data_IF_740142201391
#
_entry.id   IF_740142201391
#
_cell.length_a   1.000
_cell.length_b   1.000
_cell.length_c   1.000
_cell.angle_alpha   90.00
_cell.angle_beta   90.00
_cell.angle_gamma   90.00
#
_symmetry.space_group_name_H-M   'P 1'
#
loop_
_entity.id
_entity.type
_entity.pdbx_description
1 polymer ?
#
# COMPACT_ATOMS: atom_id res chain seq x y z
N UNK A 1 26.45 -34.60 -9.25
CA UNK A 1 26.52 -33.55 -8.30
C UNK A 1 24.88 -33.05 -8.52
N UNK A 2 24.10 -32.63 -7.47
CA UNK A 2 23.54 -32.62 -7.46
C UNK A 2 23.38 -31.15 -6.40
N UNK A 3 23.30 -30.21 -7.71
CA UNK A 3 23.18 -28.43 -7.04
C UNK A 3 22.14 -28.11 -5.61
N UNK A 4 23.31 -27.78 -4.63
CA UNK A 4 21.92 -27.50 -3.28
C UNK A 4 21.38 -26.50 -3.90
N UNK A 5 19.79 -27.65 -3.68
CA UNK A 5 18.33 -26.23 -3.78
C UNK A 5 18.29 -25.43 -3.08
N UNK A 6 18.97 -24.15 -3.22
CA UNK A 6 18.32 -22.84 -2.30
C UNK A 6 17.24 -23.31 -1.59
N UNK A 7 17.00 -23.36 -0.35
CA UNK A 7 15.52 -23.24 0.58
C UNK A 7 14.47 -22.04 -0.32
N UNK A 8 13.60 -22.51 -0.42
CA UNK A 8 12.37 -21.10 -1.13
C UNK A 8 12.26 -20.15 0.10
N UNK A 9 12.61 -18.84 -0.45
CA UNK A 9 12.49 -17.80 0.62
C UNK A 9 11.15 -17.95 1.32
N UNK A 10 11.08 -17.79 3.02
CA UNK A 10 10.33 -17.59 3.77
C UNK A 10 8.98 -16.18 3.43
N UNK A 11 7.89 -16.61 3.99
CA UNK A 11 7.02 -15.79 3.42
C UNK A 11 7.44 -13.99 3.74
N UNK A 12 7.95 -13.76 5.02
CA UNK A 12 8.43 -12.99 5.21
C UNK A 12 9.39 -11.89 4.66
N UNK A 13 10.18 -12.78 4.26
CA UNK A 13 11.23 -12.10 3.00
C UNK A 13 10.24 -11.90 1.20
N UNK A 14 9.47 -12.37 1.36
CA UNK A 14 8.65 -11.71 0.11
C UNK A 14 7.77 -11.10 0.58
N UNK A 15 7.14 -10.88 1.76
CA UNK A 15 5.90 -9.75 2.05
C UNK A 15 6.61 -8.62 2.68
N UNK A 16 8.17 -8.63 2.48
CA UNK A 16 9.09 -7.26 2.81
C UNK A 16 9.44 -6.34 1.47
N UNK A 17 9.41 -7.26 0.77
CA UNK A 17 10.16 -7.09 -0.22
C UNK A 17 8.74 -6.29 -1.57
N UNK A 18 7.65 -7.17 -1.49
CA UNK A 18 6.34 -6.42 -1.84
C UNK A 18 5.99 -4.94 -1.15
N UNK A 19 6.30 -4.92 0.35
CA UNK A 19 6.03 -3.61 1.00
C UNK A 19 6.72 -2.81 0.73
N UNK A 20 8.09 -3.16 0.49
CA UNK A 20 9.64 -2.23 -0.02
C UNK A 20 9.02 -1.56 -1.19
N UNK A 21 8.73 -2.53 -2.41
CA UNK A 21 8.37 -1.85 -3.52
C UNK A 21 6.96 -1.04 -3.54
N UNK A 22 5.91 -1.21 -2.35
CA UNK A 22 5.27 -0.86 -2.35
C UNK A 22 5.34 0.56 -1.98
N UNK A 23 6.27 0.70 -0.85
CA UNK A 23 6.62 2.47 -0.63
C UNK A 23 7.85 2.82 -1.70
N UNK A 24 7.88 2.19 -2.70
CA UNK A 24 8.90 2.98 -3.35
C UNK A 24 8.09 3.65 -4.41
N UNK A 25 6.90 3.13 -4.81
CA UNK A 25 5.95 3.31 -5.87
C UNK A 25 5.22 4.79 -5.31
N UNK A 26 4.66 4.53 -3.79
CA UNK A 26 4.20 5.72 -3.16
C UNK A 26 4.93 6.64 -2.83
N UNK A 27 6.36 6.49 -2.76
CA UNK A 27 7.23 7.73 -2.81
C UNK A 27 7.40 8.39 -3.92
N UNK A 28 7.50 7.82 -4.79
CA UNK A 28 7.30 8.13 -6.41
C UNK A 28 6.28 9.39 -6.97
N UNK A 29 5.01 8.52 -6.08
CA UNK A 29 3.97 9.26 -6.39
C UNK A 29 3.89 10.76 -5.61
N UNK A 30 4.23 10.61 -4.33
CA UNK A 30 4.30 11.39 -3.57
C UNK A 30 5.37 12.66 -3.59
N UNK A 31 6.57 11.99 -4.38
CA UNK A 31 7.82 13.15 -4.36
C UNK A 31 8.62 13.08 -5.33
N UNK A 32 8.52 12.07 -6.24
CA UNK A 32 9.25 11.86 -7.84
C UNK A 32 8.64 11.98 -8.81
N UNK A 33 8.82 11.66 -9.79
CA UNK A 33 8.70 12.77 -11.20
C UNK A 33 7.46 12.33 -11.53
N UNK A 34 6.17 11.85 -10.81
CA UNK A 34 4.94 11.46 -11.61
C UNK A 34 4.45 12.71 -10.52
N UNK A 35 4.90 13.54 -8.86
CA UNK A 35 4.80 14.61 -8.31
C UNK A 35 5.21 15.58 -9.13
N UNK A 36 6.09 15.65 -9.40
CA UNK A 36 6.46 16.69 -10.53
C UNK A 36 5.43 16.68 -11.10
N UNK A 37 5.43 15.88 -12.29
CA UNK A 37 4.73 16.25 -13.58
C UNK A 37 3.17 17.12 -13.54
N UNK A 38 2.29 15.66 -12.02
CA UNK A 38 1.25 16.63 -11.65
C UNK A 38 1.39 18.21 -11.06
N UNK A 39 2.02 18.47 -10.45
CA UNK A 39 2.25 20.28 -9.93
C UNK A 39 2.78 20.84 -11.24
N UNK A 40 3.51 20.49 -12.12
CA UNK A 40 3.09 21.49 -13.33
C UNK A 40 2.17 21.24 -14.86
N UNK A 41 1.55 20.24 -14.12
CA UNK A 41 -0.27 20.23 -15.35
C UNK A 41 -0.98 20.78 -14.31
N UNK A 42 -1.25 20.95 -12.98
CA UNK A 42 -2.02 21.95 -12.10
C UNK A 42 -1.40 23.61 -12.45
N UNK A 43 -0.06 23.61 -12.05
CA UNK A 43 0.48 25.16 -12.56
C UNK A 43 -0.02 25.47 -13.49
N UNK A 44 0.11 24.91 -14.56
CA UNK A 44 0.20 25.37 -16.49
C UNK A 44 -1.30 25.68 -16.48
N UNK A 45 -2.06 24.77 -15.70
CA UNK A 45 -3.85 25.03 -16.06
C UNK A 45 -4.28 26.13 -15.37
N UNK A 46 -4.09 26.37 -14.08
CA UNK A 46 -4.24 27.71 -13.24
C UNK A 46 -3.75 29.08 -14.09
N UNK A 47 -2.56 29.11 -14.19
CA UNK A 47 -1.83 29.80 -15.28
C UNK A 47 -2.84 30.30 -16.52
N UNK A 48 -3.38 29.19 -17.20
CA UNK A 48 -4.32 29.05 -18.06
C UNK A 48 -5.71 29.85 -17.83
N UNK A 49 -6.15 29.26 -16.92
CA UNK A 49 -7.26 29.86 -16.28
C UNK A 49 -7.15 31.47 -15.98
N UNK A 50 -6.04 31.98 -15.55
CA UNK A 50 -6.00 33.51 -15.22
C UNK A 50 -5.99 34.29 -16.56
N UNK A 51 -5.95 33.41 -17.38
CA UNK A 51 -5.67 34.46 -18.71
C UNK A 51 -7.32 34.28 -19.73
N UNK A 52 -7.66 32.49 -19.63
CA UNK A 52 -8.95 32.29 -20.39
C UNK A 52 -10.36 32.72 -19.37
N UNK A 53 -11.32 32.97 -20.28
CA UNK A 53 -12.58 33.59 -19.50
C UNK A 53 -13.21 32.45 -18.56
N UNK A 54 -12.39 31.15 -19.37
CA UNK A 54 -13.44 29.96 -18.89
C UNK A 54 -12.28 28.73 -18.99
N UNK A 55 -12.67 27.45 -18.40
CA UNK A 55 -11.74 26.00 -17.89
C UNK A 55 -11.79 25.38 -19.08
N UNK A 56 -12.69 25.24 -19.88
CA UNK A 56 -12.58 24.80 -21.52
C UNK A 56 -11.50 25.18 -22.39
N UNK A 57 -11.28 26.60 -22.37
CA UNK A 57 -10.57 27.33 -22.81
C UNK A 57 -9.31 27.15 -22.57
N UNK A 58 -8.86 26.99 -21.16
CA UNK A 58 -7.47 26.83 -20.75
C UNK A 58 -7.18 25.48 -21.09
N UNK A 59 -7.90 24.61 -20.98
CA UNK A 59 -7.57 22.87 -21.26
C UNK A 59 -7.33 22.92 -22.61
N UNK A 60 -7.95 23.41 -23.41
CA UNK A 60 -7.73 24.03 -25.31
C UNK A 60 -5.83 24.62 -25.40
N UNK A 61 -5.57 25.32 -24.32
CA UNK A 61 -4.09 26.09 -25.01
C UNK A 61 -2.83 24.66 -24.85
N UNK A 62 -2.27 25.41 -25.43
CA UNK A 62 -1.12 24.75 -25.94
C UNK A 62 0.30 24.21 -24.59
N UNK A 63 0.06 25.25 -23.92
CA UNK A 63 0.81 24.85 -22.41
C UNK A 63 0.44 23.70 -21.82
N UNK A 64 -0.89 23.90 -21.38
CA UNK A 64 -1.84 22.80 -20.69
C UNK A 64 -1.66 21.99 -21.49
N UNK A 65 -1.89 21.45 -22.43
CA UNK A 65 -1.85 20.15 -23.40
C UNK A 65 -0.50 19.12 -23.42
N UNK A 66 0.40 20.72 -23.22
CA UNK A 66 2.15 19.80 -23.16
C UNK A 66 2.08 19.74 -21.62
N UNK A 67 1.98 19.70 -20.56
CA UNK A 67 1.89 19.05 -19.69
C UNK A 67 1.27 18.46 -18.85
N UNK A 68 -0.21 18.30 -19.69
CA UNK A 68 -1.17 17.16 -19.37
C UNK A 68 -0.05 16.22 -20.31
N UNK A 69 0.06 16.36 -21.59
CA UNK A 69 1.08 14.93 -22.24
C UNK A 69 1.92 14.65 -20.97
N UNK A 70 3.27 15.17 -20.51
CA UNK A 70 3.83 15.05 -19.76
C UNK A 70 3.61 14.36 -18.76
N UNK A 71 2.50 15.01 -18.09
CA UNK A 71 2.08 13.79 -16.86
C UNK A 71 1.23 12.35 -17.30
N UNK A 72 0.70 12.23 -18.75
CA UNK A 72 0.43 10.93 -18.87
C UNK A 72 1.55 10.07 -19.11
N UNK A 73 2.91 10.73 -19.79
CA UNK A 73 4.15 9.87 -19.94
C UNK A 73 4.66 9.70 -18.82
N UNK A 74 4.49 10.07 -17.63
CA UNK A 74 4.82 10.34 -16.51
C UNK A 74 4.20 8.80 -15.54
N UNK A 75 2.98 8.98 -15.88
CA UNK A 75 1.83 8.05 -15.47
C UNK A 75 2.19 6.31 -15.87
N UNK A 76 2.06 6.42 -17.16
CA UNK A 76 2.48 5.36 -18.25
C UNK A 76 3.83 4.84 -17.35
N UNK A 77 5.12 5.74 -17.14
CA UNK A 77 6.32 5.40 -16.39
C UNK A 77 6.32 4.72 -15.28
N UNK A 78 5.41 5.43 -14.64
CA UNK A 78 5.45 5.09 -13.27
C UNK A 78 4.52 3.67 -13.27
N UNK A 79 3.78 3.65 -13.93
CA UNK A 79 3.16 1.95 -14.08
C UNK A 79 4.01 1.08 -14.57
N UNK A 80 4.94 1.22 -15.58
CA UNK A 80 5.77 0.40 -16.03
C UNK A 80 7.13 -0.09 -15.21
N UNK A 81 7.52 1.17 -14.18
CA UNK A 81 8.55 0.90 -12.87
C UNK A 81 8.21 0.30 -12.39
N UNK A 82 6.87 0.24 -11.36
CA UNK A 82 6.54 -0.07 -10.18
C UNK A 82 5.22 -1.56 -10.43
N UNK A 83 4.71 -1.32 -11.67
CA UNK A 83 3.43 -1.76 -11.49
C UNK A 83 3.50 -3.24 -11.35
N UNK A 84 3.85 -3.90 -12.61
CA UNK A 84 4.59 -5.01 -13.16
C UNK A 84 4.96 -5.88 -11.92
N UNK A 85 6.23 -4.82 -11.24
CA UNK A 85 7.30 -5.87 -10.26
C UNK A 85 6.05 -5.79 -8.88
N UNK A 86 5.49 -4.56 -8.95
CA UNK A 86 4.52 -5.04 -7.41
C UNK A 86 3.78 -6.13 -7.25
N UNK A 87 3.23 -5.68 -8.77
CA UNK A 87 2.00 -7.31 -8.82
C UNK A 87 2.42 -8.83 -8.86
N UNK A 88 4.06 -8.83 -9.42
CA UNK A 88 4.48 -10.11 -9.29
C UNK A 88 5.11 -10.36 -7.50
N UNK A 89 5.91 -9.63 -7.24
CA UNK A 89 5.70 -9.30 -5.66
C UNK A 89 4.82 -9.56 -4.59
N UNK A 90 3.54 -9.14 -4.92
CA UNK A 90 2.35 -9.35 -3.66
C UNK A 90 2.25 -10.85 -4.51
N UNK A 91 1.91 -11.47 -5.72
CA UNK A 91 1.81 -13.07 -6.17
C UNK A 91 2.78 -13.85 -5.51
N UNK A 92 3.86 -13.66 -5.02
CA UNK A 92 5.38 -14.21 -4.62
C UNK A 92 4.77 -14.06 -2.90
N UNK A 93 4.66 -13.23 -2.48
CA UNK A 93 3.85 -13.37 -1.06
C UNK A 93 2.49 -13.82 -0.66
N UNK A 94 1.72 -14.06 -1.86
CA UNK A 94 0.41 -14.94 -1.68
C UNK A 94 1.19 -16.58 -2.11
N UNK A 95 1.79 -16.66 -2.62
CA UNK A 95 2.30 -18.23 -2.92
C UNK A 95 3.07 -18.23 -1.83
N UNK A 96 4.06 -17.61 -1.03
CA UNK A 96 5.20 -18.02 -0.42
C UNK A 96 3.93 -19.09 1.09
N UNK A 97 4.56 -20.24 1.56
CA UNK A 97 3.76 -20.73 3.05
C UNK A 97 3.34 -19.90 3.70
N UNK A 98 2.52 -19.67 4.53
CA UNK A 98 2.03 -18.63 5.80
C UNK A 98 2.28 -19.58 6.96
N UNK A 99 3.17 -18.63 7.96
CA UNK A 99 3.33 -18.14 9.11
C UNK A 99 2.60 -19.24 10.19
N UNK A 100 1.21 -18.43 9.84
CA UNK A 100 -0.28 -18.11 11.08
C UNK A 100 -0.76 -17.91 10.20
N UNK A 101 -2.02 -17.48 11.19
CA UNK A 101 -3.19 -16.58 10.37
C UNK A 101 -3.36 -15.62 10.04
N UNK A 102 -2.43 -14.60 11.15
CA UNK A 102 -2.32 -12.97 10.56
C UNK A 102 -1.69 -13.27 9.14
N UNK A 103 -0.89 -13.45 8.69
CA UNK A 103 -0.03 -14.12 7.63
C UNK A 103 -1.12 -14.82 6.62
N UNK A 104 -1.99 -15.54 6.31
CA UNK A 104 -3.14 -15.56 5.75
C UNK A 104 -4.30 -14.15 5.72
N UNK A 105 -4.35 -14.01 6.13
CA UNK A 105 -5.61 -12.68 6.49
C UNK A 105 -4.29 -11.58 5.35
N UNK A 106 -3.36 -11.07 5.24
CA UNK A 106 -2.90 -10.27 4.50
C UNK A 106 -2.32 -10.99 3.28
N UNK A 107 -2.52 -12.02 3.02
CA UNK A 107 -2.45 -12.67 1.73
C UNK A 107 -3.96 -12.59 1.17
N UNK A 108 -5.13 -12.71 1.82
CA UNK A 108 -6.47 -12.15 1.24
C UNK A 108 -6.07 -10.89 1.05
N UNK A 109 -5.81 -9.89 1.89
CA UNK A 109 -5.63 -8.58 1.23
C UNK A 109 -4.87 -8.19 -0.17
N UNK A 110 -4.05 -8.99 -0.18
CA UNK A 110 -3.12 -8.91 -0.90
C UNK A 110 -4.22 -9.62 -2.65
N UNK A 111 -4.91 -10.82 -2.13
CA UNK A 111 -5.43 -11.11 -3.14
C UNK A 111 -6.77 -10.40 -3.83
N UNK A 112 -7.37 -9.31 -2.92
CA UNK A 112 -8.57 -8.70 -3.17
C UNK A 112 -7.88 -7.68 -4.09
N UNK A 113 -6.78 -7.15 -3.04
CA UNK A 113 -6.19 -5.50 -3.75
C UNK A 113 -5.68 -5.73 -5.03
N UNK A 114 -5.14 -7.07 -5.73
CA UNK A 114 -4.42 -7.26 -7.18
C UNK A 114 -5.41 -7.91 -7.74
N UNK A 115 -6.91 -7.95 -7.58
CA UNK A 115 -7.39 -8.88 -8.25
C UNK A 115 -6.57 -10.37 -8.97
N UNK A 116 -6.20 -10.60 -7.70
CA UNK A 116 -5.27 -12.33 -8.17
C UNK A 116 -6.11 -13.45 -8.48
N UNK A 117 -7.52 -13.35 -8.09
CA UNK A 117 -8.39 -14.48 -8.62
C UNK A 117 -8.68 -14.58 -10.37
N UNK A 118 -8.31 -12.83 -10.83
CA UNK A 118 -8.47 -13.05 -12.51
C UNK A 118 -7.08 -12.92 -13.08
N UNK A 119 -5.65 -12.66 -12.66
CA UNK A 119 -4.41 -12.80 -12.99
C UNK A 119 -3.78 -14.45 -13.31
N UNK A 120 -3.73 -14.12 -15.11
CA UNK A 120 -2.82 -15.37 -15.45
C UNK A 120 -1.44 -15.87 -14.89
N UNK A 121 -0.85 -14.81 -14.45
CA UNK A 121 0.79 -15.29 -13.37
C UNK A 121 0.13 -16.49 -12.09
N UNK A 122 -1.15 -16.53 -11.82
CA UNK A 122 -1.31 -17.39 -10.50
C UNK A 122 -1.33 -18.57 -11.04
N UNK A 123 -0.57 -19.56 -10.29
CA UNK A 123 -0.39 -21.02 -11.01
C UNK A 123 -1.90 -21.68 -10.27
N UNK A 124 -2.11 -21.36 -9.74
CA UNK A 124 -3.24 -22.06 -8.56
C UNK A 124 -4.61 -21.09 -8.16
N UNK A 125 -5.53 -21.32 -8.26
CA UNK A 125 -6.57 -20.38 -7.09
C UNK A 125 -6.49 -19.55 -6.30
N UNK A 126 -6.98 -18.08 -6.20
CA UNK A 126 -6.60 -17.76 -4.56
C UNK A 126 -7.14 -18.78 -3.40
N UNK A 127 -8.24 -19.30 -3.62
CA UNK A 127 -8.91 -20.50 -2.44
C UNK A 127 -8.26 -21.38 -2.73
N UNK A 128 -7.57 -22.39 -3.14
CA UNK A 128 -7.01 -23.47 -3.07
C UNK A 128 -5.58 -23.15 -1.99
N UNK A 129 -4.59 -21.92 -2.20
CA UNK A 129 -4.06 -21.81 -1.53
C UNK A 129 -4.32 -21.47 -0.33
N UNK A 130 -5.46 -20.50 0.51
CA UNK A 130 -5.86 -20.31 1.31
C UNK A 130 -6.68 -21.21 2.39
N UNK A 131 -6.88 -22.18 1.56
CA UNK A 131 -7.26 -23.40 2.09
C UNK A 131 -6.03 -24.28 2.78
N UNK A 132 -5.27 -24.36 1.79
CA UNK A 132 -3.63 -25.02 2.07
C UNK A 132 -3.15 -24.53 3.28
N UNK A 133 -3.20 -23.36 3.49
CA UNK A 133 -2.17 -22.71 4.22
C UNK A 133 -3.23 -23.04 5.90
N UNK A 134 -4.75 -22.82 5.70
CA UNK A 134 -5.67 -23.24 6.92
C UNK A 134 -5.51 -24.01 7.36
N UNK A 135 -5.20 -25.57 6.64
CA UNK A 135 -5.48 -26.93 6.74
C UNK A 135 -3.72 -27.16 7.56
N UNK A 136 -2.99 -26.39 6.91
CA UNK A 136 -1.57 -26.85 7.79
C UNK A 136 -1.55 -26.43 8.86
N UNK A 137 -2.59 -25.52 8.82
CA UNK A 137 -1.92 -24.33 10.33
C UNK A 137 -2.99 -25.09 11.30
N UNK A 138 -3.94 -25.59 11.17
CA UNK A 138 -5.36 -26.39 11.94
C UNK A 138 -4.33 -27.80 12.24
N UNK A 139 -3.57 -28.44 11.37
CA UNK A 139 -2.86 -29.52 11.55
C UNK A 139 -1.25 -29.84 12.39
N UNK A 140 -1.69 -28.54 12.82
CA UNK A 140 -0.06 -28.23 13.82
C UNK A 140 -0.84 -28.73 15.12
N UNK A 141 -0.32 -29.48 15.78
CA UNK A 141 -0.63 -29.88 17.31
C UNK A 141 0.18 -28.56 17.83
N UNK A 142 -0.95 -28.01 18.73
CA UNK A 142 -0.69 -27.37 19.67
C UNK A 142 -0.05 -27.44 20.75
N UNK A 143 1.53 -28.09 20.37
CA UNK A 143 2.55 -28.41 20.91
C UNK A 143 3.53 -27.20 21.24
N UNK A 144 3.39 -26.59 22.75
CA UNK A 144 4.37 -25.65 23.23
C UNK A 144 3.49 -24.16 22.90
N UNK A 145 3.28 -23.56 23.60
CA UNK A 145 3.16 -22.01 23.95
C UNK A 145 4.25 -21.75 24.49
N UNK A 146 5.95 -21.78 24.41
CA UNK A 146 6.97 -21.94 24.72
C UNK A 146 7.13 -20.24 25.45
N UNK A 147 7.27 -19.60 26.05
CA UNK A 147 7.35 -17.82 26.32
C UNK A 147 8.26 -17.90 25.85
N UNK A 148 8.17 -17.27 24.52
CA UNK A 148 9.56 -16.88 23.65
C UNK A 148 9.03 -16.15 22.20
N UNK A 149 7.39 -16.41 22.26
CA UNK A 149 6.79 -15.48 21.41
C UNK A 149 6.48 -13.94 21.66
N UNK A 150 6.98 -13.57 22.64
CA UNK A 150 6.61 -11.97 23.03
C UNK A 150 7.11 -11.16 21.87
N UNK A 151 7.95 -10.94 21.35
CA UNK A 151 8.62 -10.25 20.05
C UNK A 151 7.98 -10.47 18.81
N UNK A 152 7.68 -11.72 18.28
CA UNK A 152 6.79 -12.17 17.21
C UNK A 152 5.39 -11.38 17.33
N UNK A 153 4.75 -11.26 18.88
CA UNK A 153 3.01 -10.93 18.67
C UNK A 153 3.57 -9.38 19.08
N UNK A 154 4.75 -8.88 19.63
CA UNK A 154 4.73 -7.57 19.35
C UNK A 154 4.56 -6.39 18.32
N UNK A 155 5.35 -7.14 17.12
CA UNK A 155 5.89 -7.12 15.79
C UNK A 155 4.38 -7.27 15.00
N UNK A 156 3.29 -8.02 15.15
CA UNK A 156 2.37 -8.26 14.53
C UNK A 156 0.68 -7.29 15.14
N UNK A 157 1.37 -6.95 16.27
CA UNK A 157 0.19 -5.66 16.83
C UNK A 157 0.85 -4.44 16.76
N UNK A 158 2.29 -4.06 16.47
CA UNK A 158 2.51 -3.06 15.82
C UNK A 158 2.03 -2.56 14.51
N UNK A 159 2.34 -3.66 13.41
CA UNK A 159 1.65 -3.81 12.20
C UNK A 159 0.41 -3.25 11.94
N UNK A 160 -0.35 -4.39 13.14
CA UNK A 160 -1.97 -3.68 13.12
C UNK A 160 -2.12 -2.97 13.34
N UNK A 161 -1.69 -2.06 14.26
CA UNK A 161 -1.97 -0.47 14.50
C UNK A 161 -1.20 0.55 13.92
N UNK A 162 0.01 -0.06 13.02
CA UNK A 162 0.19 0.79 11.62
C UNK A 162 -0.61 0.69 10.34
N UNK A 163 -1.21 -0.09 10.51
CA UNK A 163 -2.10 -0.05 9.30
C UNK A 163 -3.40 0.56 9.33
N UNK A 164 -4.27 0.41 10.49
CA UNK A 164 -5.16 1.37 11.30
C UNK A 164 -4.68 2.90 10.91
N UNK A 165 -3.76 3.56 11.59
CA UNK A 165 -2.98 4.96 11.19
C UNK A 165 -2.84 4.84 9.78
N UNK A 166 -2.40 4.28 8.89
CA UNK A 166 -2.35 4.41 7.54
C UNK A 166 -3.98 4.73 7.04
N UNK A 167 -4.95 4.09 7.23
CA UNK A 167 -6.74 3.93 7.09
C UNK A 167 -6.77 5.00 7.46
N UNK A 168 -6.71 5.84 8.29
CA UNK A 168 -6.95 7.25 9.41
C UNK A 168 -6.33 8.24 8.35
N UNK A 169 -4.89 7.94 8.03
CA UNK A 169 -4.40 9.09 7.03
C UNK A 169 -4.87 9.49 6.04
N UNK A 170 -5.52 8.34 4.85
CA UNK A 170 -6.45 8.65 4.18
C UNK A 170 -7.60 9.35 4.05
N UNK A 171 -8.43 8.70 5.28
CA UNK A 171 -9.82 9.42 5.45
C UNK A 171 -9.61 10.88 5.41
N UNK A 172 -8.50 11.20 6.56
CA UNK A 172 -7.79 12.49 7.12
C UNK A 172 -7.82 13.42 5.66
N UNK A 173 -6.72 12.82 4.75
CA UNK A 173 -6.32 13.36 3.44
C UNK A 173 -7.57 13.82 2.52
N UNK A 174 -8.29 12.96 2.57
CA UNK A 174 -10.05 12.80 1.97
C UNK A 174 -11.16 14.37 2.19
N UNK A 175 -10.88 14.33 4.06
CA UNK A 175 -11.61 15.67 4.44
C UNK A 175 -11.04 16.50 4.36
N UNK A 176 -9.66 17.06 4.20
CA UNK A 176 -8.91 18.40 3.81
C UNK A 176 -9.20 18.37 2.58
N UNK A 177 -9.12 17.49 1.71
CA UNK A 177 -8.93 17.90 -0.30
C UNK A 177 -10.03 19.82 -0.30
N UNK A 178 -9.29 19.96 -0.62
CA UNK A 178 -9.34 22.05 -0.94
C UNK A 178 -11.19 22.39 -1.73
N UNK A 179 -11.59 20.79 -2.02
CA UNK A 179 -12.67 21.40 -2.99
C UNK A 179 -14.14 21.29 -1.76
N UNK A 180 -14.14 21.35 -0.81
CA UNK A 180 -14.79 20.54 -0.01
C UNK A 180 -14.79 21.21 1.47
N UNK A 181 -13.79 22.25 2.05
CA UNK A 181 -13.42 22.68 3.31
C UNK A 181 -14.98 23.20 3.61
N UNK A 182 -14.96 22.49 4.81
CA UNK A 182 -16.26 22.71 5.54
C UNK A 182 -15.85 23.27 6.86
N UNK A 183 -16.88 24.07 8.09
CA UNK A 183 -16.21 23.77 9.62
C UNK A 183 -16.74 22.35 9.78
N UNK A 184 -16.96 21.62 9.59
CA UNK A 184 -17.51 20.43 10.05
C UNK A 184 -16.67 19.22 9.93
N UNK A 185 -15.69 19.39 8.29
CA UNK A 185 -14.95 18.68 7.80
C UNK A 185 -13.47 18.60 8.76
N UNK A 186 -13.21 19.94 9.12
CA UNK A 186 -12.05 19.96 9.70
C UNK A 186 -12.31 19.37 10.81
N UNK A 187 -13.01 19.63 11.91
CA UNK A 187 -13.27 19.18 12.90
C UNK A 187 -13.29 17.53 13.02
N UNK A 188 -13.68 16.93 12.27
CA UNK A 188 -13.83 15.35 11.83
C UNK A 188 -12.56 15.39 11.53
N UNK A 189 -11.61 16.05 10.54
CA UNK A 189 -10.15 15.54 10.33
C UNK A 189 -9.62 15.71 11.30
N UNK A 190 -9.56 16.54 12.57
CA UNK A 190 -9.11 16.84 13.55
C UNK A 190 -9.13 15.58 14.76
N UNK A 191 -10.29 15.01 14.53
CA UNK A 191 -10.95 13.84 15.33
C UNK A 191 -9.91 12.52 15.04
N UNK A 192 -9.73 12.58 13.68
CA UNK A 192 -9.34 11.41 13.10
C UNK A 192 -8.08 10.93 12.88
N UNK A 193 -7.34 12.51 13.20
CA UNK A 193 -5.81 12.93 13.67
C UNK A 193 -5.42 12.51 14.74
N UNK A 194 -6.51 12.65 15.85
CA UNK A 194 -5.66 12.18 17.43
C UNK A 194 -6.35 10.76 17.75
N UNK A 195 -6.94 10.42 16.43
CA UNK A 195 -7.05 8.80 16.95
C UNK A 195 -6.21 8.30 15.81
N UNK A 196 -5.33 8.94 14.99
CA UNK A 196 -4.52 8.42 14.33
C UNK A 196 -3.08 8.43 15.06
N UNK A 197 -3.01 9.68 15.80
CA UNK A 197 -1.87 9.83 16.62
C UNK A 197 -1.89 8.93 18.02
N UNK A 198 -3.10 8.28 18.40
CA UNK A 198 -3.31 7.13 19.46
C UNK A 198 -3.16 6.03 18.91
N UNK A 199 -3.19 5.54 17.50
CA UNK A 199 -2.93 4.14 16.83
C UNK A 199 -1.56 4.05 17.27
N UNK A 200 -0.83 5.37 16.18
CA UNK A 200 0.67 5.01 16.61
C UNK A 200 1.48 4.90 17.83
N UNK A 201 0.61 5.38 18.78
CA UNK A 201 1.21 5.33 20.14
C UNK A 201 1.52 3.86 20.82
N UNK A 202 0.13 3.62 20.08
CA UNK A 202 -0.13 2.10 20.74
C UNK A 202 1.12 1.41 19.69
N UNK A 203 1.20 1.50 18.40
CA UNK A 203 2.08 0.50 17.89
C UNK A 203 3.38 0.93 18.29
N UNK A 204 4.34 2.12 18.79
CA UNK A 204 5.09 2.26 19.87
C UNK A 204 5.15 1.72 21.35
N UNK A 205 4.29 1.65 21.50
CA UNK A 205 4.06 1.09 22.94
C UNK A 205 3.84 -0.83 22.56
N UNK A 206 3.49 -1.36 21.45
CA UNK A 206 3.64 -2.68 21.16
C UNK A 206 4.81 -3.06 20.91
N UNK A 207 5.94 -2.03 20.42
CA UNK A 207 7.58 -2.51 20.02
C UNK A 207 8.16 -2.17 21.33
N UNK A 208 7.74 -1.80 22.40
CA UNK A 208 8.39 -1.41 23.67
C UNK A 208 9.27 -0.61 23.73
N UNK A 209 8.84 0.45 22.24
CA UNK A 209 9.56 2.45 22.20
C UNK A 209 8.61 3.03 23.37
N UNK A 210 9.00 2.93 24.40
CA UNK A 210 8.45 4.19 25.33
C UNK A 210 8.88 5.49 24.87
N UNK A 211 8.36 6.28 24.29
CA UNK A 211 7.97 7.51 23.73
C UNK A 211 8.24 8.62 25.02
#
# INVERSE_FOLDING_TARGET
>A
MNAPTMPAPDWATRHAEYRRLLILRDADAAFGTLADARYNREMALQQAETRCGTREEALAQRDVKAASRALSAAEERHYQDYGDQLEAAAIAAVLAPAPDLGAVEIKMALIRLFELDNSLAMPRTPMDIIQQDTDRLADRPTASLVPGDRPAIATDQAAAHLTNADQLAESIASLISPAEHTVSGLRQALTLLHLQQDELRRAAESMGESI
#
